data_IF_054379047772
#
_entry.id   IF_054379047772
#
_cell.length_a   1.000
_cell.length_b   1.000
_cell.length_c   1.000
_cell.angle_alpha   90.00
_cell.angle_beta   90.00
_cell.angle_gamma   90.00
#
_symmetry.space_group_name_H-M   'P 1'
#
loop_
_entity.id
_entity.type
_entity.pdbx_description
1 polymer ?
#
# COMPACT_ATOMS: atom_id res chain seq x y z
N UNK A 1 8.81 -19.34 -0.07
CA UNK A 1 7.73 -18.96 -0.74
C UNK A 1 7.34 -17.19 -0.03
N UNK A 2 6.89 -16.12 -1.01
CA UNK A 2 6.16 -15.36 -0.28
C UNK A 2 5.11 -14.91 -0.73
N UNK A 3 4.20 -14.58 0.18
CA UNK A 3 2.96 -13.95 -0.07
C UNK A 3 2.65 -12.90 0.81
N UNK A 4 2.66 -11.86 -0.57
CA UNK A 4 2.51 -10.63 -0.08
C UNK A 4 0.65 -10.03 -0.53
N UNK A 5 0.61 -9.87 1.05
CA UNK A 5 -0.73 -9.88 1.11
C UNK A 5 -1.58 -8.81 1.82
N UNK A 6 -2.41 -8.44 1.03
CA UNK A 6 -3.69 -6.82 1.46
C UNK A 6 -4.75 -7.38 2.81
N UNK A 7 -4.74 -7.11 3.77
CA UNK A 7 -5.43 -7.16 4.91
C UNK A 7 -6.53 -6.11 4.53
N UNK A 8 -6.74 -5.21 3.56
CA UNK A 8 -7.88 -4.34 3.47
C UNK A 8 -7.72 -3.70 4.75
N UNK A 9 -8.92 -2.23 4.99
CA UNK A 9 -8.87 -1.53 6.15
C UNK A 9 -9.18 -2.15 7.54
N UNK A 10 -10.13 -3.25 7.31
CA UNK A 10 -10.45 -4.24 8.78
C UNK A 10 -10.82 -5.72 8.18
N UNK A 11 -10.66 -6.30 9.36
CA UNK A 11 -11.22 -8.01 8.91
C UNK A 11 -12.19 -8.21 7.95
N UNK A 12 -13.41 -7.48 7.58
CA UNK A 12 -14.36 -7.71 7.01
C UNK A 12 -14.22 -7.49 5.26
N UNK A 13 -13.25 -6.59 5.62
CA UNK A 13 -12.70 -6.29 4.47
C UNK A 13 -11.13 -7.49 3.30
N UNK A 14 -10.72 -7.89 4.09
CA UNK A 14 -9.84 -9.01 4.23
C UNK A 14 -10.29 -10.15 3.15
N UNK A 15 -9.77 -10.56 1.69
CA UNK A 15 -9.96 -11.72 1.10
C UNK A 15 -9.69 -12.79 1.13
N UNK A 16 -11.03 -13.90 1.43
CA UNK A 16 -10.96 -15.51 1.95
C UNK A 16 -9.44 -15.80 1.39
N UNK A 17 -8.65 -15.86 0.67
CA UNK A 17 -7.82 -16.04 -0.03
C UNK A 17 -6.64 -15.42 0.76
N UNK A 18 -6.70 -14.06 0.71
CA UNK A 18 -5.61 -13.48 1.97
C UNK A 18 -5.72 -14.10 3.64
N UNK A 19 -6.86 -14.43 3.92
CA UNK A 19 -7.10 -15.35 5.21
C UNK A 19 -6.41 -16.33 5.19
N UNK A 20 -6.77 -17.30 4.42
CA UNK A 20 -5.63 -18.43 4.14
C UNK A 20 -4.55 -18.47 4.03
N UNK A 21 -4.12 -17.77 3.32
CA UNK A 21 -2.93 -17.81 3.38
C UNK A 21 -1.91 -17.08 4.40
N UNK A 22 -2.26 -16.71 5.12
CA UNK A 22 -1.70 -16.16 6.85
C UNK A 22 -2.13 -17.40 7.28
N UNK A 23 -3.02 -18.19 7.27
CA UNK A 23 -3.32 -19.39 7.85
C UNK A 23 -2.27 -20.31 7.58
N UNK A 24 -1.75 -20.51 6.11
CA UNK A 24 -0.98 -21.48 5.89
C UNK A 24 0.56 -20.85 5.59
N UNK A 25 1.08 -19.68 6.69
CA UNK A 25 2.33 -19.25 6.83
C UNK A 25 3.45 -19.51 7.77
N UNK A 26 4.15 -19.30 8.03
CA UNK A 26 5.47 -20.30 9.04
C UNK A 26 5.52 -18.71 9.43
N UNK A 27 5.64 -17.59 9.03
CA UNK A 27 6.56 -16.55 8.97
C UNK A 27 5.26 -14.98 8.63
N UNK A 28 5.20 -14.33 9.51
CA UNK A 28 4.14 -12.99 9.46
C UNK A 28 5.17 -11.83 9.97
N UNK A 29 5.50 -11.23 8.50
CA UNK A 29 6.06 -9.91 8.53
C UNK A 29 5.18 -8.87 8.59
N UNK A 30 5.70 -7.53 9.10
CA UNK A 30 4.64 -6.68 8.71
C UNK A 30 4.80 -5.19 10.08
N UNK A 31 3.80 -4.12 9.08
CA UNK A 31 4.16 -3.25 10.23
C UNK A 31 3.50 -3.21 11.82
N UNK A 32 3.74 -2.73 12.50
CA UNK A 32 2.79 -3.23 13.72
C UNK A 32 1.44 -2.79 13.87
N UNK A 33 1.05 -1.92 13.45
CA UNK A 33 -0.19 -1.72 13.22
C UNK A 33 -1.09 -3.12 11.96
N UNK A 34 -0.38 -3.36 11.60
CA UNK A 34 -1.27 -3.77 10.30
C UNK A 34 -0.98 -5.60 11.05
N UNK A 35 0.11 -6.04 11.31
CA UNK A 35 -0.22 -7.22 12.51
C UNK A 35 -1.22 -7.02 13.72
N UNK A 36 -1.41 -5.80 14.32
CA UNK A 36 -1.86 -6.10 15.42
C UNK A 36 -3.69 -6.72 14.84
N UNK A 37 -4.19 -5.58 13.64
CA UNK A 37 -5.35 -6.07 13.24
C UNK A 37 -5.70 -7.71 12.84
N UNK A 38 -4.87 -8.50 12.43
CA UNK A 38 -4.85 -10.02 12.41
C UNK A 38 -4.55 -11.07 13.23
N UNK A 39 -4.47 -10.25 14.59
CA UNK A 39 -3.76 -11.18 15.55
C UNK A 39 -4.35 -12.30 16.07
N UNK A 40 -5.96 -12.36 15.63
CA UNK A 40 -6.58 -13.70 15.49
C UNK A 40 -6.02 -14.81 14.67
N UNK A 41 -5.61 -15.08 13.62
CA UNK A 41 -5.09 -15.19 12.35
C UNK A 41 -3.68 -15.68 12.91
N UNK A 42 -2.96 -15.51 14.12
CA UNK A 42 -1.47 -15.64 13.52
C UNK A 42 -1.03 -15.91 15.06
N UNK A 43 -1.80 -17.27 15.72
CA UNK A 43 -1.65 -17.57 16.58
C UNK A 43 -0.16 -18.56 16.19
N UNK A 44 0.68 -19.07 17.42
CA UNK A 44 1.66 -19.74 16.89
C UNK A 44 2.67 -19.60 16.10
N UNK A 45 2.80 -18.61 15.85
CA UNK A 45 3.91 -17.95 14.08
C UNK A 45 4.46 -17.43 14.78
N UNK A 46 5.52 -17.04 13.74
CA UNK A 46 6.79 -16.46 13.83
C UNK A 46 6.36 -15.20 13.66
N UNK A 47 6.22 -14.18 14.48
CA UNK A 47 6.03 -12.41 13.98
C UNK A 47 7.25 -11.71 13.95
N UNK A 48 7.20 -10.61 13.31
CA UNK A 48 8.74 -10.05 12.85
C UNK A 48 7.71 -8.57 12.10
N UNK A 49 7.10 -7.84 13.58
CA UNK A 49 7.28 -6.43 13.65
C UNK A 49 8.46 -5.14 13.26
N UNK A 50 8.11 -4.69 12.49
CA UNK A 50 8.94 -3.51 12.11
C UNK A 50 8.22 -1.72 11.73
N UNK A 51 9.02 -1.07 12.05
CA UNK A 51 8.82 -0.30 11.95
C UNK A 51 8.36 0.56 10.79
N UNK A 52 7.84 2.18 10.72
CA UNK A 52 7.33 2.70 9.33
C UNK A 52 8.68 3.23 8.79
N UNK A 53 8.86 2.79 7.70
CA UNK A 53 9.99 3.68 6.96
C UNK A 53 10.74 2.45 6.56
N UNK A 54 10.65 1.25 7.38
CA UNK A 54 11.75 0.09 7.30
C UNK A 54 10.88 -0.77 6.32
N UNK A 55 10.58 -0.47 4.74
CA UNK A 55 9.68 -1.14 3.80
C UNK A 55 10.75 -1.90 3.14
N UNK A 56 11.91 -1.66 3.00
CA UNK A 56 12.84 -2.29 2.33
C UNK A 56 13.81 -3.56 3.11
N UNK A 57 13.53 -3.34 4.39
CA UNK A 57 14.62 -4.11 5.47
C UNK A 57 13.47 -5.30 5.61
N UNK A 58 12.00 -4.90 5.42
CA UNK A 58 10.43 -5.94 5.63
C UNK A 58 11.11 -7.18 4.62
N UNK A 59 10.92 -6.83 3.51
CA UNK A 59 11.17 -7.40 2.10
C UNK A 59 12.82 -7.94 2.11
N UNK A 60 13.79 -7.73 2.41
CA UNK A 60 14.72 -8.74 2.78
C UNK A 60 14.48 -9.81 3.41
N UNK A 61 14.27 -9.21 4.91
CA UNK A 61 13.94 -10.82 5.73
C UNK A 61 12.52 -10.78 5.00
N UNK A 62 12.21 -11.07 4.22
CA UNK A 62 10.84 -11.83 3.82
C UNK A 62 11.52 -12.85 2.91
N UNK A 63 12.37 -12.23 1.88
CA UNK A 63 13.04 -12.88 1.17
C UNK A 63 14.35 -13.70 1.90
N UNK A 64 14.88 -13.34 3.09
CA UNK A 64 15.81 -14.29 3.86
C UNK A 64 15.13 -15.78 4.55
N UNK A 65 13.79 -15.18 5.05
CA UNK A 65 12.97 -16.04 5.41
C UNK A 65 13.09 -17.30 4.20
N UNK A 66 11.98 -17.02 3.34
CA UNK A 66 11.47 -17.30 2.38
C UNK A 66 13.03 -18.79 1.75
N UNK A 67 14.20 -18.03 1.39
CA UNK A 67 15.03 -19.17 1.37
C UNK A 67 15.93 -19.96 2.16
N UNK A 68 15.51 -19.77 3.27
CA UNK A 68 15.43 -20.91 4.44
C UNK A 68 13.78 -21.91 4.38
N UNK A 69 13.08 -22.18 3.34
CA UNK A 69 12.14 -22.87 3.35
C UNK A 69 11.14 -22.50 3.75
N UNK A 70 11.13 -21.35 4.62
CA UNK A 70 9.69 -20.88 5.34
C UNK A 70 8.53 -20.45 4.21
N UNK A 71 7.18 -20.64 4.33
CA UNK A 71 6.56 -19.76 3.85
C UNK A 71 6.10 -18.27 4.67
N UNK A 72 6.64 -17.32 3.79
CA UNK A 72 6.05 -16.15 4.10
C UNK A 72 5.49 -15.20 4.02
N UNK A 73 4.47 -14.28 5.00
CA UNK A 73 3.19 -13.16 4.86
C UNK A 73 3.86 -11.96 4.72
N UNK A 74 4.20 -11.39 3.75
CA UNK A 74 4.09 -9.86 3.81
C UNK A 74 3.20 -9.47 4.01
N UNK A 75 2.61 -8.44 4.64
CA UNK A 75 1.40 -7.75 5.20
C UNK A 75 1.71 -6.43 4.92
N UNK A 76 0.56 -6.07 3.88
CA UNK A 76 0.36 -4.53 4.19
C UNK A 76 -1.02 -4.24 4.19
N UNK A 77 -1.85 -2.93 4.32
CA UNK A 77 -3.41 -2.43 4.68
C UNK A 77 -3.78 -1.99 3.63
N UNK A 78 -4.83 -2.12 2.86
CA UNK A 78 -5.28 -2.08 2.12
C UNK A 78 -4.99 -3.43 1.08
N UNK A 79 -4.64 -2.46 -0.52
CA UNK A 79 -4.22 -3.74 -1.46
C UNK A 79 -2.24 -3.75 -1.95
N UNK A 80 -1.91 -4.26 -1.56
CA UNK A 80 -0.26 -4.68 -1.47
C UNK A 80 0.18 -3.90 -2.90
N UNK A 81 -0.55 -4.02 -3.64
CA UNK A 81 0.18 -3.18 -5.25
C UNK A 81 -0.38 -1.96 -5.62
N UNK A 82 -0.80 -1.30 -4.34
CA UNK A 82 -1.16 -0.09 -4.37
C UNK A 82 -0.76 0.75 -3.55
N UNK A 83 0.55 1.29 -3.55
CA UNK A 83 1.49 2.34 -3.10
C UNK A 83 1.44 1.14 -1.54
N UNK A 84 1.36 -0.28 -1.58
CA UNK A 84 2.08 -1.24 -0.97
C UNK A 84 3.60 -1.87 -1.18
N UNK A 85 3.18 -3.04 -0.35
CA UNK A 85 4.47 -3.91 -0.12
C UNK A 85 5.04 -4.63 -1.21
N UNK A 86 3.99 -5.27 -2.29
CA UNK A 86 4.32 -5.11 -3.29
C UNK A 86 5.40 -4.47 -4.88
N UNK A 87 5.35 -3.66 -4.53
CA UNK A 87 6.23 -2.93 -5.39
C UNK A 87 7.57 -2.56 -4.68
N UNK A 88 7.69 -2.49 -3.56
CA UNK A 88 8.76 -2.78 -3.08
C UNK A 88 9.81 -3.89 -2.90
N UNK A 89 8.71 -5.25 -2.67
CA UNK A 89 9.46 -6.47 -2.83
C UNK A 89 10.01 -6.71 -4.14
N UNK A 90 9.43 -6.06 -5.34
CA UNK A 90 9.48 -6.65 -6.47
C UNK A 90 10.84 -5.75 -7.49
N UNK A 91 10.97 -4.49 -7.04
CA UNK A 91 11.89 -3.73 -6.90
C UNK A 91 13.55 -3.98 -6.95
N UNK A 92 13.52 -5.13 -5.63
CA UNK A 92 14.25 -5.56 -4.14
C UNK A 92 14.45 -6.99 -5.31
N UNK A 93 13.43 -7.45 -5.33
CA UNK A 93 12.99 -9.32 -6.02
C UNK A 93 14.32 -9.62 -7.08
N UNK A 94 14.46 -8.23 -8.10
CA UNK A 94 15.50 -8.54 -9.41
C UNK A 94 17.07 -8.77 -9.25
N UNK A 95 17.49 -8.50 -7.33
CA UNK A 95 18.70 -9.28 -6.74
C UNK A 95 19.34 -10.71 -6.39
N UNK A 96 17.44 -11.54 -6.92
CA UNK A 96 17.63 -12.84 -6.38
C UNK A 96 16.96 -13.59 -7.12
N UNK A 97 17.71 -14.98 -7.02
CA UNK A 97 16.59 -15.99 -7.85
C UNK A 97 15.90 -16.86 -7.07
N UNK A 98 15.37 -17.61 -7.78
CA UNK A 98 14.59 -18.89 -7.55
C UNK A 98 13.55 -18.56 -5.94
N UNK A 99 13.08 -17.24 -5.58
CA UNK A 99 11.88 -16.77 -4.89
C UNK A 99 10.78 -16.56 -5.38
N UNK A 100 10.08 -17.80 -5.30
CA UNK A 100 8.50 -17.47 -5.68
C UNK A 100 7.50 -16.53 -4.75
N UNK A 101 6.94 -15.74 -5.42
CA UNK A 101 5.82 -14.96 -4.53
C UNK A 101 4.23 -14.77 -5.02
N UNK A 102 3.48 -14.85 -4.59
CA UNK A 102 2.09 -14.82 -4.84
C UNK A 102 1.54 -13.33 -4.25
N UNK A 103 1.02 -12.35 -4.51
CA UNK A 103 -0.25 -11.86 -4.62
C UNK A 103 -1.21 -12.28 -4.23
N UNK A 104 -1.97 -11.74 -2.61
CA UNK A 104 -2.94 -11.59 -2.50
C UNK A 104 -3.66 -10.57 -2.91
N UNK A 105 -4.43 -9.91 -2.89
CA UNK A 105 -5.32 -8.71 -3.30
C UNK A 105 -6.44 -8.07 -2.06
N UNK A 106 -6.15 -6.91 -1.50
CA UNK A 106 -7.17 -6.64 -0.70
C UNK A 106 -7.74 -5.37 -1.00
N UNK A 107 -8.91 -4.93 -0.12
CA UNK A 107 -9.81 -3.99 -0.46
C UNK A 107 -8.84 -2.64 -0.50
N UNK A 108 -8.55 -1.55 -1.38
CA UNK A 108 -7.56 -0.76 -1.69
C UNK A 108 -8.09 0.24 -0.23
N UNK A 109 -7.88 1.35 0.12
CA UNK A 109 -7.83 2.02 1.13
C UNK A 109 -8.80 3.55 0.28
N UNK A 110 -8.11 3.53 -1.46
CA UNK A 110 -9.32 4.04 -2.57
C UNK A 110 -11.05 3.74 -2.60
N UNK A 111 -10.47 2.22 -2.62
CA UNK A 111 -12.04 1.45 -2.65
C UNK A 111 -12.89 1.78 -1.37
N UNK A 112 -12.17 1.67 0.15
CA UNK A 112 -13.12 1.67 0.86
C UNK A 112 -13.31 3.18 0.89
N UNK A 113 -12.56 4.35 1.16
CA UNK A 113 -13.14 5.86 1.18
C UNK A 113 -13.88 5.58 -0.10
N UNK A 114 -14.16 5.94 -0.90
CA UNK A 114 -15.13 5.50 -2.16
C UNK A 114 -16.35 4.83 -1.76
N UNK A 115 -15.96 3.94 -1.43
CA UNK A 115 -17.58 3.30 -0.58
C UNK A 115 -18.40 4.15 0.76
N UNK A 116 -17.40 4.60 1.15
CA UNK A 116 -18.05 5.27 3.08
C UNK A 116 -18.26 6.62 2.20
N UNK A 117 -18.04 7.28 1.49
CA UNK A 117 -18.46 8.80 0.56
C UNK A 117 -19.52 8.78 -0.39
N UNK A 118 -19.90 7.50 -0.45
CA UNK A 118 -20.43 7.27 -1.99
C UNK A 118 -20.60 8.24 -3.12
N UNK A 119 -19.16 7.78 -3.42
CA UNK A 119 -18.37 8.73 -4.50
C UNK A 119 -17.99 7.19 -5.46
N UNK A 120 -18.47 7.04 -6.52
CA UNK A 120 -18.07 5.77 -7.54
C UNK A 120 -16.88 6.15 -8.22
N UNK A 121 -16.28 5.24 -8.12
CA UNK A 121 -15.29 5.44 -9.35
C UNK A 121 -15.12 5.19 -10.55
N UNK A 122 -15.56 6.28 -11.66
CA UNK A 122 -15.24 5.55 -12.77
C UNK A 122 -13.95 6.01 -13.33
N UNK A 123 -13.60 6.96 -14.17
CA UNK A 123 -12.10 7.32 -14.71
C UNK A 123 -11.78 7.77 -13.42
N UNK A 124 -10.32 6.87 -12.81
CA UNK A 124 -9.76 7.64 -11.80
C UNK A 124 -8.00 7.80 -12.09
N UNK A 125 -7.88 8.33 -11.21
CA UNK A 125 -5.89 8.24 -10.79
C UNK A 125 -5.64 8.14 -9.34
N UNK A 126 -4.92 7.34 -9.43
CA UNK A 126 -4.93 7.21 -8.13
C UNK A 126 -2.92 7.78 -7.88
N UNK A 127 -2.39 9.14 -6.81
CA UNK A 127 -1.50 9.41 -6.57
C UNK A 127 -1.09 9.76 -5.75
N UNK A 128 0.36 9.54 -5.02
CA UNK A 128 0.86 9.34 -4.12
C UNK A 128 1.61 11.21 -3.99
N UNK A 129 1.76 11.60 -2.58
CA UNK A 129 1.95 12.61 -2.66
C UNK A 129 3.29 12.45 -1.96
N UNK A 130 3.72 11.50 -1.79
CA UNK A 130 5.04 11.27 -1.28
C UNK A 130 6.51 11.69 -1.97
N UNK A 131 7.29 12.80 -1.31
CA UNK A 131 8.41 13.10 -2.35
C UNK A 131 9.66 12.09 -1.99
N UNK A 132 9.75 11.65 -1.00
CA UNK A 132 11.07 10.57 -0.80
C UNK A 132 11.67 10.28 -1.66
N UNK A 133 11.22 9.40 -2.75
CA UNK A 133 11.77 8.83 -3.96
C UNK A 133 11.23 9.25 -5.01
N UNK A 134 10.31 10.34 -4.71
CA UNK A 134 9.47 10.85 -6.63
C UNK A 134 9.93 12.30 -6.08
N UNK A 135 10.61 12.90 -7.47
CA UNK A 135 10.57 14.66 -7.17
C UNK A 135 9.30 15.77 -7.23
N UNK A 136 9.13 16.26 -6.25
CA UNK A 136 7.92 16.99 -6.54
C UNK A 136 6.89 17.74 -7.58
N UNK A 137 7.82 18.16 -8.47
CA UNK A 137 7.50 18.58 -9.87
C UNK A 137 6.79 17.20 -10.34
N UNK A 138 7.46 16.24 -10.59
CA UNK A 138 6.89 15.09 -11.19
C UNK A 138 5.19 14.62 -10.31
N UNK A 139 5.38 14.94 -9.44
CA UNK A 139 3.95 14.82 -8.51
C UNK A 139 3.33 15.71 -9.23
N UNK A 140 3.54 16.88 -8.98
CA UNK A 140 2.57 18.41 -9.85
C UNK A 140 1.97 17.95 -11.17
N UNK A 141 3.21 17.86 -12.19
CA UNK A 141 3.04 16.83 -13.43
C UNK A 141 1.65 16.16 -13.43
N UNK A 142 1.63 14.99 -12.74
CA UNK A 142 1.01 13.93 -12.66
C UNK A 142 -0.53 14.29 -12.24
N UNK A 143 -0.58 15.53 -11.55
CA UNK A 143 -1.74 16.34 -10.86
C UNK A 143 -2.75 16.59 -11.85
N UNK A 144 -2.05 17.67 -12.37
CA UNK A 144 -2.33 18.51 -13.19
C UNK A 144 -2.74 17.92 -14.69
N UNK A 145 -1.90 16.89 -15.23
CA UNK A 145 -2.99 16.17 -16.29
C UNK A 145 -4.24 15.83 -15.82
N UNK A 146 -4.14 14.84 -14.62
CA UNK A 146 -5.06 13.91 -14.34
C UNK A 146 -6.61 15.10 -14.09
N UNK A 147 -6.01 16.11 -13.48
CA UNK A 147 -7.52 16.93 -13.34
C UNK A 147 -7.78 17.82 -14.68
N UNK A 148 -6.70 17.60 -15.45
CA UNK A 148 -7.11 18.70 -16.79
C UNK A 148 -8.13 17.94 -17.37
N UNK A 149 -7.62 16.05 -17.55
CA UNK A 149 -8.14 15.36 -18.16
C UNK A 149 -9.54 14.76 -17.44
N UNK A 150 -9.93 15.50 -16.41
CA UNK A 150 -11.12 15.18 -15.40
C UNK A 150 -11.15 14.06 -14.75
N UNK A 151 -10.30 13.35 -14.48
CA UNK A 151 -10.48 12.18 -13.57
C UNK A 151 -10.32 12.50 -12.30
N UNK A 152 -11.47 11.77 -11.47
CA UNK A 152 -11.57 11.93 -10.15
C UNK A 152 -9.85 11.38 -9.36
N UNK A 153 -9.31 12.05 -8.60
CA UNK A 153 -8.09 11.85 -8.06
C UNK A 153 -8.44 11.33 -6.72
N UNK A 154 -7.07 10.69 -6.43
CA UNK A 154 -7.15 9.91 -5.33
C UNK A 154 -5.97 10.33 -4.64
N UNK A 155 -6.01 10.88 -3.78
CA UNK A 155 -4.49 11.05 -2.93
C UNK A 155 -4.11 10.28 -1.85
N UNK A 156 -2.98 9.67 -2.17
CA UNK A 156 -2.07 8.74 -0.99
C UNK A 156 -0.90 9.74 -0.38
N UNK A 157 -0.68 9.06 0.69
CA UNK A 157 0.33 9.89 1.30
C UNK A 157 0.71 11.23 1.39
N UNK A 158 -1.37 11.66 1.98
CA UNK A 158 -1.28 13.35 1.93
C UNK A 158 -0.15 14.27 2.79
N UNK A 159 0.06 13.63 3.98
CA UNK A 159 0.28 14.36 4.76
C UNK A 159 1.02 13.72 5.55
N UNK A 160 2.63 13.91 6.12
CA UNK A 160 3.51 13.39 7.43
C UNK A 160 3.48 14.07 8.46
N UNK A 161 4.32 13.59 9.64
CA UNK A 161 4.93 14.94 10.79
C UNK A 161 5.62 16.26 10.15
N UNK A 162 6.58 15.72 9.42
CA UNK A 162 7.56 16.57 8.81
C UNK A 162 7.58 16.92 6.91
N UNK A 163 6.04 16.68 6.53
CA UNK A 163 6.00 16.61 4.66
C UNK A 163 4.65 17.19 4.55
N UNK A 164 4.41 18.07 4.70
CA UNK A 164 2.98 19.50 4.65
C UNK A 164 2.97 20.12 2.83
N UNK A 165 4.33 20.39 2.53
CA UNK A 165 4.25 20.95 1.55
C UNK A 165 3.69 20.33 0.06
N UNK A 166 3.75 19.09 -0.48
CA UNK A 166 3.07 18.26 -1.09
C UNK A 166 1.76 18.65 -1.08
N UNK A 167 0.81 18.50 -0.43
CA UNK A 167 -0.38 18.45 -0.17
C UNK A 167 -1.07 19.71 0.15
N UNK A 168 0.07 20.89 0.51
CA UNK A 168 -0.32 22.80 -0.18
C UNK A 168 -0.25 22.73 -1.27
N UNK A 169 0.78 22.27 -1.81
CA UNK A 169 0.81 22.32 -3.59
C UNK A 169 0.03 21.47 -4.41
N UNK A 170 -0.47 20.41 -3.95
CA UNK A 170 -2.01 19.91 -4.32
C UNK A 170 -2.94 20.69 -4.57
N UNK A 171 -3.35 21.20 -3.32
CA UNK A 171 -4.33 22.10 -2.99
C UNK A 171 -4.73 23.18 -3.90
N UNK A 172 -3.69 24.25 -4.43
CA UNK A 172 -3.07 25.28 -4.93
C UNK A 172 -3.64 24.54 -6.73
N UNK A 173 -2.70 23.43 -7.05
CA UNK A 173 -2.99 22.81 -8.37
C UNK A 173 -4.28 22.57 -8.53
N UNK A 174 -5.27 22.35 -7.32
CA UNK A 174 -7.11 22.06 -7.41
C UNK A 174 -7.57 22.83 -7.84
N UNK A 175 -7.23 23.99 -6.67
CA UNK A 175 -8.09 25.96 -7.16
C UNK A 175 -7.55 26.25 -8.79
N UNK A 176 -6.05 26.39 -8.99
CA UNK A 176 -5.94 26.79 -10.35
C UNK A 176 -6.85 26.30 -11.27
N UNK A 177 -6.83 24.75 -11.25
CA UNK A 177 -7.14 24.00 -12.66
C UNK A 177 -9.34 24.13 -12.47
N UNK A 178 -9.33 23.67 -11.61
CA UNK A 178 -11.10 23.40 -10.94
C UNK A 178 -11.26 24.53 -10.45
N UNK A 179 -11.14 25.79 -9.72
CA UNK A 179 -11.42 27.24 -9.04
C UNK A 179 -12.18 26.37 -7.56
N UNK A 180 -12.53 27.70 -6.88
CA UNK A 180 -13.46 27.24 -5.63
C UNK A 180 -14.89 26.45 -5.46
N UNK A 181 -15.90 25.94 -6.63
CA UNK A 181 -16.99 25.51 -6.56
C UNK A 181 -16.98 24.72 -7.30
N UNK A 182 -16.26 23.54 -7.85
CA UNK A 182 -16.16 22.18 -8.61
C UNK A 182 -16.25 21.47 -7.28
N UNK A 183 -17.50 20.91 -7.08
CA UNK A 183 -17.20 19.82 -6.39
C UNK A 183 -16.84 18.16 -6.87
#
# INVERSE_FOLDING_TARGET
MINVIGIGQNRENMTLGAIKAIEDSDVIIGYKKYINQIEDLIEGKEILKKGMGDEIARAEVAIQKSKEGQTVSLVSSGDPGVFGMANVLYQILSKYDDVEVKVYPGVSALNYASSKLGAPLNDFAAISLSNILTPLSEIEKKLRFALEANLIVAIYNPISKTRKEPFRRFKQCVLDIKGENEY
#
